data_IF_410665526696
#
_entry.id   IF_410665526696
#
_cell.length_a   1.000
_cell.length_b   1.000
_cell.length_c   1.000
_cell.angle_alpha   90.00
_cell.angle_beta   90.00
_cell.angle_gamma   90.00
#
_symmetry.space_group_name_H-M   'P 1'
#
loop_
_entity.id
_entity.type
_entity.pdbx_description
1 polymer ?
#
# COMPACT_ATOMS: atom_id res chain seq x y z
N UNK A 1 16.74 -2.25 13.29
CA UNK A 1 16.67 -1.70 11.67
C UNK A 1 15.51 -0.67 11.75
N UNK A 2 15.98 0.01 10.56
CA UNK A 2 14.71 0.87 10.09
C UNK A 2 14.31 0.81 8.69
N UNK A 3 12.90 0.52 8.73
CA UNK A 3 11.77 0.23 8.04
C UNK A 3 11.10 1.50 7.24
N UNK A 4 11.23 1.75 6.17
CA UNK A 4 10.45 2.34 4.73
C UNK A 4 9.42 1.93 4.60
N UNK A 5 8.14 2.25 5.10
CA UNK A 5 6.52 2.19 4.27
C UNK A 5 6.29 2.76 3.34
N UNK A 6 6.07 2.25 2.23
CA UNK A 6 5.25 3.66 1.28
C UNK A 6 4.57 3.48 -0.04
N UNK A 7 3.46 4.21 0.43
CA UNK A 7 2.07 3.91 -0.26
C UNK A 7 1.81 5.69 -0.63
N UNK A 8 0.72 5.16 -1.64
CA UNK A 8 -0.32 6.89 -1.59
C UNK A 8 -1.03 7.44 -1.15
N UNK A 9 -1.53 6.82 0.06
CA UNK A 9 -2.52 7.15 0.96
C UNK A 9 -2.48 8.55 1.31
N UNK A 10 -3.50 8.92 1.38
CA UNK A 10 -3.41 10.42 2.05
C UNK A 10 -4.19 10.58 3.57
N UNK A 11 -2.67 11.21 4.19
CA UNK A 11 -3.07 10.94 5.90
C UNK A 11 -3.80 12.87 6.15
N UNK A 12 -3.95 12.83 7.40
CA UNK A 12 -4.40 13.91 7.61
C UNK A 12 -3.68 14.47 8.66
N UNK A 13 -3.23 15.86 8.68
CA UNK A 13 -1.85 16.65 9.57
C UNK A 13 -2.89 17.29 10.22
N UNK A 14 -2.61 16.73 11.36
CA UNK A 14 -3.49 17.40 12.68
C UNK A 14 -2.45 17.62 13.96
N UNK A 15 -2.08 18.65 14.46
CA UNK A 15 -1.79 19.07 15.46
C UNK A 15 0.55 18.93 15.25
N UNK A 16 0.68 18.17 14.14
CA UNK A 16 2.04 18.00 14.16
C UNK A 16 1.59 16.41 14.05
N UNK A 17 0.82 15.77 14.38
CA UNK A 17 0.43 14.48 14.07
C UNK A 17 -0.15 13.94 12.57
N UNK A 18 -0.04 12.39 12.54
CA UNK A 18 -0.63 12.10 11.35
C UNK A 18 -1.69 11.16 11.71
N UNK A 19 -2.74 11.26 10.97
CA UNK A 19 -4.39 10.26 11.19
C UNK A 19 -4.65 9.95 9.81
N UNK A 20 -4.31 8.24 10.12
CA UNK A 20 -5.34 7.66 8.76
C UNK A 20 -7.20 7.51 8.74
N UNK A 21 -7.64 7.91 7.98
CA UNK A 21 -9.21 7.50 7.74
C UNK A 21 -9.46 5.90 7.55
N UNK A 22 -8.68 4.91 8.48
CA UNK A 22 -9.14 3.90 8.74
C UNK A 22 -8.58 3.03 7.66
N UNK A 23 -7.73 3.13 6.76
CA UNK A 23 -7.35 2.67 5.65
C UNK A 23 -6.25 1.80 5.64
N UNK A 24 -5.34 2.05 6.57
CA UNK A 24 -3.77 1.92 7.41
C UNK A 24 -4.21 1.94 8.66
N UNK A 25 -4.03 1.21 9.49
CA UNK A 25 -4.10 1.32 10.45
C UNK A 25 -2.93 1.03 11.43
N UNK A 26 -2.29 1.20 12.93
CA UNK A 26 -1.21 0.87 13.88
C UNK A 26 -1.33 -0.10 14.04
N UNK A 27 -1.85 -1.59 14.21
CA UNK A 27 -1.56 -2.51 14.01
C UNK A 27 -1.13 -3.13 12.87
N UNK A 28 -1.63 -2.41 11.93
CA UNK A 28 -0.76 -2.79 10.42
C UNK A 28 0.64 -2.55 10.46
N UNK A 29 0.84 -1.32 10.87
CA UNK A 29 2.18 -1.03 10.79
C UNK A 29 3.20 -1.78 12.08
N UNK A 30 2.80 -1.93 13.52
CA UNK A 30 3.15 -3.08 14.27
C UNK A 30 3.49 -4.25 13.98
N UNK A 31 2.74 -5.19 12.48
CA UNK A 31 3.00 -6.12 12.29
C UNK A 31 4.59 -6.26 11.37
N UNK A 32 4.76 -5.13 10.93
CA UNK A 32 6.15 -5.38 10.44
C UNK A 32 7.27 -4.77 11.19
N UNK A 33 7.11 -4.90 12.95
CA UNK A 33 8.41 -4.53 13.56
C UNK A 33 8.83 -5.43 13.68
N UNK A 34 8.45 -6.81 13.43
CA UNK A 34 8.94 -8.16 13.13
C UNK A 34 10.42 -8.02 12.25
N UNK A 35 10.74 -6.72 11.81
CA UNK A 35 11.24 -6.86 10.25
C UNK A 35 12.41 -5.84 11.02
N UNK A 36 11.86 -5.33 11.66
CA UNK A 36 12.83 -3.78 12.47
C UNK A 36 12.13 -3.02 13.19
N UNK A 37 12.80 -1.97 14.22
CA UNK A 37 12.51 -1.54 15.39
C UNK A 37 11.57 -0.07 14.86
N UNK A 38 12.05 0.43 14.06
CA UNK A 38 11.28 1.78 13.34
C UNK A 38 10.94 1.77 12.36
N UNK A 39 9.62 2.34 12.10
CA UNK A 39 8.91 2.40 10.79
C UNK A 39 8.93 3.79 10.11
N UNK A 40 9.05 4.31 9.33
CA UNK A 40 8.62 5.74 8.60
C UNK A 40 7.49 5.15 7.62
N UNK A 41 6.81 5.87 7.73
CA UNK A 41 5.84 6.26 6.64
C UNK A 41 5.85 7.07 5.92
N UNK A 42 6.38 6.71 4.16
CA UNK A 42 5.83 7.32 3.08
C UNK A 42 4.86 7.98 2.56
N UNK A 43 4.23 9.11 2.48
CA UNK A 43 2.79 8.72 1.78
C UNK A 43 2.51 10.29 1.39
N UNK A 44 1.19 10.53 1.00
CA UNK A 44 0.79 12.36 0.86
C UNK A 44 0.12 12.12 2.20
N UNK A 45 0.07 13.75 2.63
CA UNK A 45 -0.71 14.46 3.85
C UNK A 45 -1.30 15.66 3.50
N UNK A 46 -2.05 15.62 4.04
CA UNK A 46 -3.26 17.42 3.97
C UNK A 46 -3.07 17.75 5.33
N UNK A 47 -2.99 19.28 5.50
CA UNK A 47 -3.07 19.69 6.82
C UNK A 47 -4.61 19.80 6.99
N UNK A 48 -4.83 19.81 8.07
CA UNK A 48 -6.75 19.99 8.62
C UNK A 48 -6.46 21.19 9.87
N UNK A 49 -7.33 21.85 9.78
CA UNK A 49 -7.35 22.57 10.81
C UNK A 49 -8.75 21.81 12.19
N UNK A 50 -9.15 21.12 11.67
CA UNK A 50 -10.27 19.99 12.72
C UNK A 50 -9.89 18.75 12.05
N UNK A 51 -10.26 17.94 13.23
CA UNK A 51 -10.13 16.85 13.29
C UNK A 51 -11.53 15.65 13.86
N UNK A 52 -12.16 14.91 13.10
CA UNK A 52 -13.05 13.99 13.51
C UNK A 52 -11.96 12.65 14.48
N UNK A 53 -11.79 12.64 15.49
CA UNK A 53 -11.09 11.80 16.15
C UNK A 53 -11.79 10.33 16.14
N UNK A 54 -13.26 9.94 16.30
CA UNK A 54 -14.41 8.73 15.81
C UNK A 54 -13.74 8.55 14.67
N UNK A 55 -13.78 9.05 13.43
CA UNK A 55 -13.60 8.54 12.03
C UNK A 55 -12.04 8.21 11.84
N UNK A 56 -11.07 8.88 12.25
CA UNK A 56 -9.29 8.41 11.89
C UNK A 56 -8.67 8.15 13.05
N UNK A 57 -7.76 7.13 13.04
CA UNK A 57 -6.69 6.33 13.55
C UNK A 57 -5.27 7.10 13.57
N UNK A 58 -4.66 7.84 14.63
CA UNK A 58 -3.43 8.20 15.13
C UNK A 58 -2.86 6.96 14.31
N UNK A 59 -1.57 7.27 13.70
CA UNK A 59 -0.49 6.32 13.11
C UNK A 59 0.82 6.89 13.49
N UNK A 60 1.22 7.78 13.86
CA UNK A 60 2.51 8.18 14.55
C UNK A 60 2.37 8.27 16.05
N UNK A 61 3.45 7.52 16.18
CA UNK A 61 3.90 7.34 17.84
C UNK A 61 5.43 6.78 17.72
N UNK A 62 5.48 6.74 18.92
CA UNK A 62 7.11 6.19 19.48
C UNK A 62 8.45 5.44 18.36
N UNK A 63 7.58 4.61 17.72
CA UNK A 63 8.46 3.69 16.89
C UNK A 63 7.90 3.77 15.08
N UNK A 64 6.72 4.28 14.98
CA UNK A 64 5.87 4.55 13.54
C UNK A 64 6.12 6.27 13.33
N UNK A 65 7.02 6.85 12.72
CA UNK A 65 7.14 8.09 11.87
C UNK A 65 6.60 8.66 10.69
N UNK A 66 6.53 10.20 10.12
CA UNK A 66 5.72 10.41 8.88
C UNK A 66 7.25 11.11 8.12
N UNK A 67 6.96 10.92 6.92
CA UNK A 67 7.59 11.66 5.91
C UNK A 67 6.80 12.31 4.77
N UNK A 68 6.03 13.23 4.77
CA UNK A 68 5.56 13.53 3.61
C UNK A 68 6.47 13.53 2.05
N UNK A 69 5.69 13.03 1.21
CA UNK A 69 5.95 12.67 -0.02
C UNK A 69 5.00 13.84 -0.85
N UNK A 70 5.34 14.39 -2.25
CA UNK A 70 4.52 14.76 -3.21
C UNK A 70 3.89 13.57 -3.17
N UNK A 71 2.57 14.14 -4.33
CA UNK A 71 1.57 13.79 -4.72
C UNK A 71 2.31 13.58 -6.14
N UNK A 72 2.19 11.91 -6.44
CA UNK A 72 3.19 11.42 -7.37
C UNK A 72 1.96 10.38 -8.55
N UNK A 73 0.64 10.92 -8.28
CA UNK A 73 -0.31 10.08 -9.05
C UNK A 73 -0.90 11.24 -10.32
N UNK A 74 -0.04 12.21 -10.44
CA UNK A 74 -1.14 13.23 -11.31
C UNK A 74 -0.01 13.75 -12.65
N UNK A 75 -0.38 14.15 -14.16
CA UNK A 75 0.34 13.98 -15.06
C UNK A 75 1.41 15.13 -14.85
N UNK A 76 1.45 15.72 -13.94
CA UNK A 76 2.88 16.92 -13.61
C UNK A 76 3.74 15.72 -13.00
N UNK A 77 3.40 14.86 -12.39
CA UNK A 77 4.66 14.18 -11.47
C UNK A 77 5.06 13.13 -12.31
N UNK A 78 4.38 12.48 -14.07
CA UNK A 78 4.96 11.98 -14.96
C UNK A 78 5.83 12.77 -15.48
N UNK A 79 6.10 13.71 -15.85
CA UNK A 79 7.24 14.68 -16.44
C UNK A 79 8.21 14.75 -15.33
N UNK A 80 8.24 15.15 -14.02
CA UNK A 80 9.05 15.25 -13.13
C UNK A 80 9.62 14.01 -12.44
N UNK A 81 9.34 12.72 -12.65
CA UNK A 81 9.82 11.19 -12.18
C UNK A 81 10.77 11.35 -12.05
N UNK A 82 11.71 11.76 -12.77
CA UNK A 82 13.27 12.01 -12.29
C UNK A 82 13.64 12.11 -11.09
N UNK A 83 13.05 13.74 -10.81
CA UNK A 83 13.35 14.24 -10.07
C UNK A 83 12.60 13.94 -8.70
N UNK A 84 11.34 13.47 -8.46
CA UNK A 84 10.60 12.27 -7.55
C UNK A 84 11.68 11.08 -7.18
N UNK A 85 12.18 10.55 -8.00
CA UNK A 85 13.29 9.58 -7.60
C UNK A 85 14.50 10.16 -7.20
N UNK A 86 15.38 10.93 -7.83
CA UNK A 86 16.22 11.47 -6.68
C UNK A 86 16.00 11.99 -5.10
N UNK A 87 14.74 12.45 -5.33
CA UNK A 87 14.36 12.74 -3.63
C UNK A 87 14.82 11.45 -3.01
N UNK A 88 13.61 10.18 -3.62
CA UNK A 88 13.28 9.11 -2.76
C UNK A 88 14.66 8.49 -2.68
N UNK A 89 15.46 8.28 -3.81
CA UNK A 89 16.84 7.69 -3.62
C UNK A 89 17.84 8.42 -2.24
N UNK A 90 17.24 9.85 -2.28
CA UNK A 90 17.93 10.46 -0.54
C UNK A 90 17.04 9.87 0.19
N UNK A 91 15.88 10.11 0.21
CA UNK A 91 15.40 9.41 2.17
C UNK A 91 15.68 8.03 2.06
N UNK A 92 15.42 7.09 0.96
CA UNK A 92 15.39 5.64 1.39
C UNK A 92 16.88 4.75 1.15
N UNK A 93 18.01 5.80 1.20
CA UNK A 93 19.50 5.49 1.59
C UNK A 93 19.58 5.97 3.06
N UNK A 94 18.62 6.58 3.97
CA UNK A 94 18.73 6.36 5.22
C UNK A 94 17.68 5.37 6.30
N UNK A 95 17.39 4.29 5.50
CA UNK A 95 16.98 3.13 6.05
C UNK A 95 17.57 1.72 5.31
N UNK A 96 17.38 0.64 6.01
CA UNK A 96 17.34 -0.56 5.77
C UNK A 96 16.80 -1.37 4.98
N UNK A 97 15.51 -1.51 4.88
CA UNK A 97 14.37 -2.11 4.21
C UNK A 97 13.11 -0.96 3.44
N UNK A 98 13.02 -1.45 2.48
CA UNK A 98 12.12 -0.47 1.69
C UNK A 98 10.96 -1.72 1.64
N UNK A 99 9.42 -1.13 2.22
CA UNK A 99 8.68 -2.10 1.59
C UNK A 99 7.50 -0.94 0.65
N UNK A 100 6.91 -1.20 -0.73
CA UNK A 100 6.51 -0.84 -1.08
C UNK A 100 5.26 -1.48 -1.52
N UNK A 101 3.92 -0.99 -1.18
CA UNK A 101 2.65 -1.13 -0.97
C UNK A 101 2.43 -0.98 -2.65
N UNK A 102 1.73 -1.46 -3.41
CA UNK A 102 1.31 -1.45 -4.82
C UNK A 102 -0.27 -1.82 -4.99
N UNK A 103 -1.23 -1.21 -5.77
CA UNK A 103 -0.52 -0.19 -6.71
C UNK A 103 -0.12 0.91 -5.87
N UNK A 104 0.59 2.03 -6.14
CA UNK A 104 0.92 2.87 -5.77
C UNK A 104 2.15 3.91 -6.50
N UNK A 105 1.91 4.93 -6.59
CA UNK A 105 2.96 5.62 -7.80
C UNK A 105 3.92 5.70 -6.48
N UNK A 106 4.00 6.54 -5.43
CA UNK A 106 5.23 6.33 -4.71
C UNK A 106 5.33 5.00 -4.32
N UNK A 107 4.76 4.37 -3.60
CA UNK A 107 5.76 2.74 -3.96
C UNK A 107 6.27 2.66 -4.81
N UNK A 108 5.98 3.14 -6.16
CA UNK A 108 6.56 2.43 -7.51
C UNK A 108 8.27 3.41 -7.34
N UNK A 109 7.92 4.11 -7.29
CA UNK A 109 9.06 5.37 -6.68
C UNK A 109 10.14 4.63 -6.14
N UNK A 110 9.85 4.19 -5.17
CA UNK A 110 10.90 3.71 -3.63
C UNK A 110 11.22 2.42 -3.96
N UNK A 111 10.01 1.86 -4.47
CA UNK A 111 11.02 0.25 -5.04
C UNK A 111 12.31 0.20 -5.63
N UNK A 112 11.67 1.37 -7.07
CA UNK A 112 12.95 2.12 -7.74
C UNK A 112 14.09 2.05 -7.27
N UNK A 113 14.04 3.18 -6.11
CA UNK A 113 14.78 3.71 -5.60
C UNK A 113 15.85 2.91 -4.53
N UNK A 114 14.99 1.80 -3.77
CA UNK A 114 15.61 0.94 -3.18
C UNK A 114 16.63 -0.26 -3.82
N UNK A 115 15.88 -0.21 -5.32
CA UNK A 115 17.08 -1.19 -5.82
C UNK A 115 18.55 -0.93 -6.71
N UNK A 116 17.98 1.00 -6.82
CA UNK A 116 19.51 1.66 -7.27
C UNK A 116 20.22 1.66 -6.19
N UNK A 117 19.95 1.43 -4.66
CA UNK A 117 20.56 1.84 -3.65
C UNK A 117 21.45 0.25 -3.24
N UNK A 118 20.98 -0.75 -3.97
CA UNK A 118 21.15 -2.14 -4.14
C UNK A 118 20.33 -2.58 -2.16
N UNK A 119 19.30 -2.40 -1.98
CA UNK A 119 18.48 -2.41 -0.55
C UNK A 119 17.52 -3.27 -0.89
N UNK A 120 17.50 -4.13 0.54
CA UNK A 120 16.48 -5.20 0.56
C UNK A 120 15.23 -4.57 0.22
N UNK A 121 14.06 -5.03 -0.94
CA UNK A 121 12.87 -4.48 -1.10
C UNK A 121 11.71 -5.42 -0.88
N UNK A 122 10.59 -5.29 -0.38
CA UNK A 122 9.72 -6.25 -0.17
C UNK A 122 8.31 -5.37 -0.76
N UNK A 123 7.56 -5.75 -2.18
CA UNK A 123 6.91 -5.25 -2.83
C UNK A 123 5.62 -6.16 -2.10
N UNK A 124 4.41 -5.58 -1.64
CA UNK A 124 3.17 -5.66 -1.20
C UNK A 124 2.28 -5.48 -2.57
N UNK A 125 1.52 -6.64 -3.05
CA UNK A 125 0.53 -6.39 -4.20
C UNK A 125 -0.24 -7.09 -3.48
N UNK A 126 -1.33 -5.86 -3.43
CA UNK A 126 -2.39 -5.77 -2.48
C UNK A 126 -3.51 -5.44 -3.42
N UNK A 127 -3.86 -4.81 -4.66
CA UNK A 127 -5.25 -5.32 -5.72
C UNK A 127 -4.25 -4.80 -7.44
N UNK A 128 -5.54 -4.99 -8.28
CA UNK A 128 -4.73 -5.16 -9.63
C UNK A 128 -4.59 -3.87 -10.09
N UNK A 129 -3.81 -2.83 -10.44
CA UNK A 129 -3.84 -1.86 -11.02
C UNK A 129 -4.61 -1.40 -12.52
N UNK A 130 -4.54 -2.12 -13.45
CA UNK A 130 -5.62 -2.23 -14.28
C UNK A 130 -6.57 -2.30 -14.14
N UNK A 131 -7.25 -3.39 -12.75
CA UNK A 131 -8.68 -3.39 -12.43
C UNK A 131 -9.57 -1.80 -11.95
N UNK A 132 -8.03 -1.60 -11.36
CA UNK A 132 -8.36 0.04 -10.45
C UNK A 132 -8.57 1.01 -11.60
N UNK A 133 -7.80 1.25 -12.52
CA UNK A 133 -7.60 2.08 -13.40
C UNK A 133 -8.57 2.27 -14.48
N UNK A 134 -8.64 1.32 -14.87
CA UNK A 134 -9.84 0.74 -16.68
C UNK A 134 -11.35 0.55 -16.20
N UNK A 135 -11.74 0.22 -15.01
CA UNK A 135 -13.06 -0.07 -14.38
C UNK A 135 -13.91 0.99 -13.33
N UNK A 136 -13.08 1.86 -12.74
CA UNK A 136 -12.94 3.03 -11.46
C UNK A 136 -12.82 3.92 -11.78
N UNK A 137 -11.72 4.29 -13.18
CA UNK A 137 -10.86 5.27 -12.96
C UNK A 137 -11.80 6.11 -14.36
N UNK A 138 -11.37 7.53 -14.58
CA UNK A 138 -11.65 8.34 -15.39
C UNK A 138 -10.95 7.79 -17.01
N UNK A 139 -11.28 8.33 -18.12
CA UNK A 139 -11.20 8.22 -19.40
C UNK A 139 -9.50 8.24 -19.38
N UNK A 140 -9.27 9.22 -18.82
CA UNK A 140 -7.78 9.26 -18.94
C UNK A 140 -6.83 8.52 -17.76
N UNK A 141 -7.85 7.63 -16.64
CA UNK A 141 -6.94 6.86 -15.69
C UNK A 141 -6.94 5.58 -17.10
N UNK A 142 -8.34 4.67 -17.61
CA UNK A 142 -8.48 4.00 -18.79
C UNK A 142 -7.02 4.10 -19.60
N UNK A 143 -6.94 5.36 -20.16
CA UNK A 143 -6.09 5.33 -21.44
C UNK A 143 -4.60 4.66 -20.64
N UNK A 144 -4.18 5.22 -19.08
CA UNK A 144 -2.70 5.31 -18.67
C UNK A 144 -2.95 3.92 -17.93
N UNK A 145 -4.05 3.16 -17.93
CA UNK A 145 -3.89 1.69 -17.28
C UNK A 145 -3.01 0.28 -17.93
N UNK A 146 -2.56 0.86 -18.86
CA UNK A 146 -1.92 -0.48 -19.83
C UNK A 146 -0.58 0.25 -19.39
N UNK A 147 0.11 0.87 -19.27
CA UNK A 147 1.36 1.86 -18.94
C UNK A 147 1.88 1.21 -17.51
N UNK A 148 0.65 1.46 -16.36
CA UNK A 148 0.68 1.38 -14.81
C UNK A 148 0.57 -0.05 -14.91
N UNK A 149 0.10 -0.70 -15.97
CA UNK A 149 0.15 -2.48 -15.22
C UNK A 149 1.42 -2.78 -15.89
N UNK A 150 1.98 -2.44 -17.07
CA UNK A 150 3.39 -2.72 -17.88
C UNK A 150 4.68 -2.52 -16.61
N UNK A 151 4.20 -1.56 -16.06
CA UNK A 151 5.19 -0.70 -15.05
C UNK A 151 4.93 -1.36 -13.57
N UNK A 152 4.04 -2.11 -13.04
CA UNK A 152 3.92 -2.59 -12.16
C UNK A 152 4.47 -4.04 -12.21
N UNK A 153 3.82 -4.81 -13.33
CA UNK A 153 4.30 -6.19 -13.61
C UNK A 153 5.99 -6.35 -13.50
N UNK A 154 6.80 -5.00 -14.23
CA UNK A 154 8.14 -5.43 -14.39
C UNK A 154 8.93 -5.00 -12.45
N UNK A 155 8.31 -4.53 -11.87
CA UNK A 155 8.72 -4.17 -10.52
C UNK A 155 8.97 -5.08 -9.99
N UNK A 156 7.14 -6.02 -10.05
CA UNK A 156 7.42 -7.07 -9.30
C UNK A 156 8.36 -8.33 -9.66
N UNK A 157 8.16 -8.48 -11.22
CA UNK A 157 8.94 -9.35 -11.82
C UNK A 157 10.50 -9.32 -11.20
N UNK A 158 11.18 -8.32 -11.02
CA UNK A 158 12.44 -7.91 -10.98
C UNK A 158 12.72 -7.76 -8.77
N UNK A 159 11.55 -7.82 -8.37
CA UNK A 159 12.24 -7.92 -7.15
C UNK A 159 12.03 -9.39 -6.41
N UNK A 160 13.00 -9.38 -5.03
CA UNK A 160 13.25 -10.86 -4.93
C UNK A 160 12.95 -10.84 -3.68
N UNK A 161 11.50 -10.18 -2.88
CA UNK A 161 10.50 -10.54 -1.99
C UNK A 161 9.14 -9.95 -2.53
N UNK A 162 8.23 -10.64 -2.41
CA UNK A 162 7.01 -10.33 -2.84
C UNK A 162 5.62 -10.91 -1.46
N UNK A 163 4.80 -9.73 -1.04
CA UNK A 163 3.90 -10.59 -0.39
C UNK A 163 2.64 -10.49 -1.48
N UNK A 164 2.07 -11.28 -1.34
CA UNK A 164 0.43 -11.06 -2.49
C UNK A 164 -0.55 -11.37 -1.62
N UNK A 165 -1.67 -10.28 -1.18
CA UNK A 165 -2.85 -10.43 -0.61
C UNK A 165 -4.15 -11.79 -1.03
N UNK A 166 -3.30 -12.34 -2.13
CA UNK A 166 -4.70 -13.24 -2.64
C UNK A 166 -3.73 -14.48 -2.78
N UNK A 167 -4.57 -16.03 -2.73
CA UNK A 167 -3.49 -16.82 -3.06
C UNK A 167 -3.56 -17.21 -4.74
N UNK A 168 -3.97 -16.69 -5.32
CA UNK A 168 -3.56 -17.05 -7.18
C UNK A 168 -3.43 -16.00 -7.70
N UNK A 169 -4.60 -15.01 -7.75
CA UNK A 169 -5.32 -13.86 -9.06
C UNK A 169 -4.32 -13.24 -9.07
N UNK A 170 -3.59 -12.35 -7.71
CA UNK A 170 -2.49 -11.56 -7.91
C UNK A 170 -1.01 -12.17 -8.49
N UNK A 171 -0.61 -13.35 -8.12
CA UNK A 171 1.12 -13.84 -8.76
C UNK A 171 0.38 -14.39 -10.46
N UNK A 172 -0.76 -14.49 -10.95
CA UNK A 172 -0.95 -14.92 -12.11
C UNK A 172 -0.46 -13.69 -13.15
N UNK A 173 -1.35 -12.02 -12.63
CA UNK A 173 -1.19 -11.22 -13.14
C UNK A 173 0.47 -10.51 -12.83
N UNK A 174 0.86 -10.75 -11.77
CA UNK A 174 2.17 -9.86 -11.32
C UNK A 174 2.96 -10.87 -10.88
N UNK A 175 3.35 -11.55 -11.88
CA UNK A 175 4.45 -12.81 -11.55
C UNK A 175 6.21 -12.37 -11.60
N UNK A 176 6.62 -13.27 -10.34
CA UNK A 176 7.84 -13.32 -10.18
C UNK A 176 9.07 -13.42 -11.09
N UNK A 177 10.27 -13.22 -10.98
CA UNK A 177 11.21 -14.18 -11.22
C UNK A 177 10.99 -15.48 -10.49
N UNK A 178 12.35 -16.27 -11.26
CA UNK A 178 12.55 -17.57 -10.67
C UNK A 178 13.33 -17.68 -9.53
N UNK A 179 13.23 -18.04 -8.43
CA UNK A 179 14.20 -18.06 -7.05
C UNK A 179 13.42 -16.57 -6.27
N UNK A 180 12.56 -15.61 -6.39
CA UNK A 180 12.27 -14.93 -5.87
C UNK A 180 11.12 -15.09 -4.78
N UNK A 181 11.44 -14.84 -3.33
CA UNK A 181 10.68 -14.99 -1.62
C UNK A 181 9.20 -14.63 -2.53
N UNK A 182 8.42 -15.40 -2.09
CA UNK A 182 7.07 -15.26 -2.11
C UNK A 182 6.00 -15.38 -1.01
N UNK A 183 5.37 -14.87 -0.71
CA UNK A 183 4.18 -14.99 0.54
C UNK A 183 2.83 -14.96 -0.06
N UNK A 184 1.89 -15.21 0.47
CA UNK A 184 0.27 -15.34 -0.12
C UNK A 184 -0.32 -15.72 1.03
N UNK A 185 -0.60 -14.31 1.64
CA UNK A 185 -1.55 -14.05 2.92
C UNK A 185 -1.93 -13.16 2.78
N UNK A 186 -3.31 -13.27 3.61
CA UNK A 186 -4.39 -11.65 3.44
C UNK A 186 -3.89 -10.73 4.26
N UNK A 187 -3.85 -9.50 3.83
CA UNK A 187 -3.47 -8.35 5.07
C UNK A 187 -4.56 -7.79 5.86
N UNK A 188 -5.67 -8.38 5.80
CA UNK A 188 -6.74 -8.51 6.79
C UNK A 188 -6.36 -8.62 7.94
N UNK A 189 -6.48 -8.48 9.16
CA UNK A 189 -6.29 -8.30 10.92
C UNK A 189 -7.49 -8.68 11.25
N UNK A 190 -7.98 -9.70 11.65
CA UNK A 190 -9.24 -10.00 12.48
C UNK A 190 -9.02 -9.76 14.31
N UNK A 191 -9.51 -9.24 14.26
CA UNK A 191 -9.17 -8.68 16.42
C UNK A 191 -9.87 -9.68 16.60
N UNK A 192 -11.36 -10.48 16.28
CA UNK A 192 -12.17 -11.54 16.47
C UNK A 192 -12.51 -12.27 15.80
N UNK A 193 -12.18 -13.77 15.82
CA UNK A 193 -12.90 -14.43 15.15
C UNK A 193 -14.47 -15.24 16.28
N UNK A 194 -15.85 -15.33 16.06
CA UNK A 194 -17.05 -16.30 16.54
C UNK A 194 -16.53 -17.19 16.15
N UNK A 195 -16.44 -18.20 17.64
CA UNK A 195 -16.29 -19.79 17.89
C UNK A 195 -17.37 -20.07 17.09
N UNK A 196 -18.99 -18.89 17.53
CA UNK A 196 -20.02 -19.94 17.48
C UNK A 196 -20.42 -20.69 16.06
N UNK A 197 -20.59 -21.62 16.11
CA UNK A 197 -21.49 -22.46 14.43
C UNK A 197 -23.00 -21.84 14.55
N UNK A 198 -22.45 -21.54 13.49
CA UNK A 198 -24.18 -20.98 12.96
C UNK A 198 -24.82 -22.43 12.36
N UNK A 199 -25.82 -22.63 13.44
CA UNK A 199 -27.10 -23.58 12.93
C UNK A 199 -28.09 -22.77 11.66
N UNK A 200 -27.40 -23.36 10.72
CA UNK A 200 -28.21 -22.74 9.36
C UNK A 200 -29.63 -23.85 9.25
N UNK A 201 -30.13 -23.16 9.81
CA UNK A 201 -32.17 -23.78 9.32
C UNK A 201 -32.18 -23.47 8.05
N UNK A 202 -32.68 -24.74 7.82
CA UNK A 202 -33.19 -25.09 6.32
C UNK A 202 -34.20 -24.06 6.25
N UNK A 203 -34.11 -22.74 5.70
CA UNK A 203 -35.23 -22.17 5.34
C UNK A 203 -34.92 -22.16 3.72
N UNK A 204 -36.81 -22.50 3.12
CA UNK A 204 -37.27 -22.59 1.48
C UNK A 204 -36.07 -20.96 1.30
N UNK A 205 -35.67 -19.99 1.75
CA UNK A 205 -35.47 -18.64 0.84
C UNK A 205 -33.59 -18.38 1.42
N UNK A 206 -33.59 -18.00 0.02
CA UNK A 206 -32.11 -17.80 -0.16
C UNK A 206 -31.67 -16.61 -0.22
N UNK A 207 -30.86 -16.24 1.43
CA UNK A 207 -30.66 -14.74 1.48
C UNK A 207 -29.14 -14.69 1.27
N UNK A 208 -29.07 -13.34 0.29
CA UNK A 208 -27.68 -13.41 -0.41
C UNK A 208 -27.33 -11.73 0.15
N UNK A 209 -26.31 -11.99 0.99
CA UNK A 209 -26.03 -10.51 1.84
C UNK A 209 -24.98 -9.80 1.11
N UNK A 210 -24.32 -8.59 0.35
CA UNK A 210 -23.44 -8.29 -0.18
C UNK A 210 -22.91 -7.21 1.18
N UNK A 211 -21.29 -7.11 1.44
CA UNK A 211 -20.81 -6.54 1.86
C UNK A 211 -19.62 -5.81 1.34
N UNK A 212 -20.02 -4.19 1.63
CA UNK A 212 -18.79 -3.36 0.91
C UNK A 212 -19.38 -2.33 1.18
N UNK A 213 -18.15 -1.12 0.86
CA UNK A 213 -18.17 0.34 0.95
C UNK A 213 -19.15 0.56 -0.64
N UNK A 214 -20.33 1.24 -0.27
CA UNK A 214 -20.80 1.95 -1.55
C UNK A 214 -20.66 3.57 -1.61
N UNK A 215 -19.35 4.17 -1.80
CA UNK A 215 -18.95 5.67 -2.38
C UNK A 215 -19.72 5.73 -3.49
N UNK A 216 -20.31 6.68 -3.37
CA UNK A 216 -20.77 7.35 -4.57
C UNK A 216 -19.78 8.47 -5.66
#
# INVERSE_FOLDING_TARGET
MKILFCHDHIFKEYEGEYYSPGKISIEQMESYQSLGDNITIVARSNKVTSLDSSKHNQITHNRVSFCAFPNASNFKSLILRKELLKKAIKIASQYDIIIARLPSEIGSIFAQAGRKLNKPVLIEVVACVWDNLYYFGTIKAKLYAPLAYVRMRNLVKQADFVHYVTSSFLQKRYPTKKGALTLSASDVILSTVSNSQRNLKKNNEISIGVVGSMDN
#
